data_IF_168685488617
#
_entry.id   IF_168685488617
#
_cell.length_a   1.000
_cell.length_b   1.000
_cell.length_c   1.000
_cell.angle_alpha   90.00
_cell.angle_beta   90.00
_cell.angle_gamma   90.00
#
_symmetry.space_group_name_H-M   'P 1'
#
loop_
_entity.id
_entity.type
_entity.pdbx_description
1 polymer ?
#
# COMPACT_ATOMS: atom_id res chain seq x y z
N UNK A 1 -9.08 -10.83 -11.63
CA UNK A 1 -7.92 -11.61 -10.67
C UNK A 1 -6.61 -10.83 -11.63
N UNK A 2 -6.01 -9.95 -10.87
CA UNK A 2 -5.03 -9.72 -11.70
C UNK A 2 -3.40 -10.02 -12.10
N UNK A 3 -3.61 -10.70 -13.47
CA UNK A 3 -2.74 -11.23 -14.46
C UNK A 3 -1.56 -9.97 -14.60
N UNK A 4 -0.48 -10.86 -14.64
CA UNK A 4 1.22 -10.36 -14.55
C UNK A 4 1.42 -9.06 -16.04
N UNK A 5 0.93 -9.74 -16.94
CA UNK A 5 0.56 -8.69 -18.10
C UNK A 5 -0.52 -7.00 -17.59
N UNK A 6 -0.99 -7.21 -16.50
CA UNK A 6 -1.89 -6.21 -16.47
C UNK A 6 -0.87 -5.15 -15.44
N UNK A 7 -0.19 -6.39 -14.36
CA UNK A 7 0.75 -5.37 -13.65
C UNK A 7 2.08 -4.46 -13.99
N UNK A 8 2.40 -5.50 -15.29
CA UNK A 8 3.40 -4.36 -16.35
C UNK A 8 2.34 -3.28 -16.87
N UNK A 9 1.41 -3.04 -17.47
CA UNK A 9 0.76 -2.14 -17.47
C UNK A 9 0.50 -1.15 -17.25
N UNK A 10 0.23 -1.55 -15.65
CA UNK A 10 -0.77 -0.36 -14.38
C UNK A 10 0.84 0.52 -14.10
N UNK A 11 2.01 -0.71 -13.85
CA UNK A 11 3.46 -0.13 -13.74
C UNK A 11 3.73 1.13 -14.48
N UNK A 12 3.51 0.73 -16.17
CA UNK A 12 4.13 2.06 -17.02
C UNK A 12 3.38 2.93 -17.02
N UNK A 13 1.32 2.95 -16.65
CA UNK A 13 0.81 4.19 -16.42
C UNK A 13 1.48 5.07 -15.43
N UNK A 14 2.05 4.80 -14.48
CA UNK A 14 3.08 5.60 -13.20
C UNK A 14 1.76 5.39 -11.74
N UNK A 15 1.84 5.88 -10.99
CA UNK A 15 1.17 6.28 -10.14
C UNK A 15 -0.21 7.25 -10.21
N UNK A 16 -0.73 6.84 -9.31
CA UNK A 16 -2.16 7.65 -9.54
C UNK A 16 -3.13 7.78 -7.96
N UNK A 17 -4.13 8.16 -8.06
CA UNK A 17 -4.99 8.48 -7.09
C UNK A 17 -4.92 7.78 -6.17
N UNK A 18 -5.13 6.28 -7.08
CA UNK A 18 -6.03 5.08 -6.99
C UNK A 18 -5.04 3.76 -7.11
N UNK A 19 -3.50 4.23 -7.22
CA UNK A 19 -2.62 3.03 -7.73
C UNK A 19 -1.53 3.67 -7.16
N UNK A 20 -0.79 3.21 -6.05
CA UNK A 20 0.19 3.62 -5.31
C UNK A 20 1.51 2.64 -5.33
N UNK A 21 2.72 3.08 -5.83
CA UNK A 21 4.02 1.85 -5.79
C UNK A 21 4.73 2.15 -4.89
N UNK A 22 5.33 1.04 -3.99
CA UNK A 22 6.29 1.57 -3.03
C UNK A 22 7.52 0.44 -3.44
N UNK A 23 8.82 0.38 -3.21
CA UNK A 23 9.41 -0.39 -3.26
C UNK A 23 10.13 -1.28 -2.09
N UNK A 24 9.73 -0.73 -0.83
CA UNK A 24 9.40 -1.11 0.62
C UNK A 24 8.73 -0.36 0.81
N UNK A 25 8.27 -0.99 2.12
CA UNK A 25 7.21 -0.58 3.29
C UNK A 25 8.29 -0.31 4.72
N UNK A 26 8.39 0.72 5.30
CA UNK A 26 9.14 1.26 6.50
C UNK A 26 8.39 1.50 7.04
N UNK A 27 7.81 2.88 6.80
CA UNK A 27 7.19 3.12 7.93
C UNK A 27 5.66 3.19 7.88
N UNK A 28 5.33 3.29 8.94
CA UNK A 28 3.42 2.44 9.20
C UNK A 28 2.97 3.93 9.37
N UNK A 29 3.61 4.74 9.62
CA UNK A 29 2.67 6.45 9.21
C UNK A 29 2.65 6.99 8.16
N UNK A 30 3.55 6.81 7.06
CA UNK A 30 3.62 6.42 5.49
C UNK A 30 2.45 5.72 4.36
N UNK A 31 2.22 4.55 5.34
CA UNK A 31 1.02 3.28 5.08
C UNK A 31 -0.06 4.11 5.46
N UNK A 32 -0.12 4.40 6.52
CA UNK A 32 -1.63 4.66 7.34
C UNK A 32 -2.49 5.96 6.08
N UNK A 33 -1.29 6.95 6.49
CA UNK A 33 -1.76 7.95 5.30
C UNK A 33 -2.14 7.23 4.15
N UNK A 34 -1.62 6.60 3.42
CA UNK A 34 -1.94 6.11 2.18
C UNK A 34 -3.71 5.87 2.03
N UNK A 35 -3.44 4.69 2.79
CA UNK A 35 -4.95 3.50 3.42
C UNK A 35 -6.02 5.03 4.21
N UNK A 36 -5.45 5.66 4.48
CA UNK A 36 -6.64 7.18 4.57
C UNK A 36 -6.89 7.39 3.87
N UNK A 37 -5.85 8.14 2.55
CA UNK A 37 -6.25 8.58 1.61
C UNK A 37 -7.23 7.62 0.53
N UNK A 38 -7.28 6.68 0.54
CA UNK A 38 -7.45 5.11 -0.46
C UNK A 38 -9.13 5.54 0.29
N UNK A 39 -9.14 5.44 1.81
CA UNK A 39 -10.82 5.05 2.49
C UNK A 39 -11.67 6.28 2.21
N UNK A 40 -10.65 7.63 1.86
CA UNK A 40 -11.41 8.82 1.64
C UNK A 40 -11.80 9.16 0.08
N UNK A 41 -11.12 8.33 -0.82
CA UNK A 41 -12.03 8.13 -2.02
C UNK A 41 -12.59 7.25 -2.31
N UNK A 42 -12.53 6.65 -3.59
CA UNK A 42 -13.04 5.46 -3.92
C UNK A 42 -12.15 4.31 -3.88
N UNK A 43 -11.59 3.95 -2.52
CA UNK A 43 -10.56 2.87 -2.59
C UNK A 43 -8.91 3.17 -3.49
N UNK A 44 -8.30 2.12 -3.63
CA UNK A 44 -7.19 2.31 -4.02
C UNK A 44 -6.14 1.05 -4.01
N UNK A 45 -5.33 0.59 -4.75
CA UNK A 45 -4.69 -0.53 -5.17
C UNK A 45 -2.74 0.12 -4.51
N UNK A 46 -2.10 -0.24 -3.55
CA UNK A 46 -1.08 -0.69 -2.99
C UNK A 46 -0.57 -1.27 -3.98
N UNK A 47 0.51 -1.10 -4.55
CA UNK A 47 1.86 -1.87 -5.04
C UNK A 47 3.28 -1.90 -4.19
N UNK A 48 3.46 -3.11 -3.70
CA UNK A 48 4.80 -3.26 -3.19
C UNK A 48 5.99 -4.17 -3.88
N UNK A 49 6.92 -3.41 -3.82
CA UNK A 49 8.23 -3.91 -4.64
C UNK A 49 8.49 -3.48 -6.11
N UNK A 50 7.64 -1.99 -6.05
CA UNK A 50 7.72 -1.23 -7.24
C UNK A 50 8.61 -0.26 -6.96
N UNK A 51 9.84 0.18 -7.49
CA UNK A 51 10.51 1.61 -7.53
C UNK A 51 9.49 2.56 -8.35
N UNK A 52 9.96 3.84 -7.69
CA UNK A 52 9.65 5.20 -8.59
C UNK A 52 10.04 5.41 -10.07
N UNK A 53 10.67 4.68 -10.33
CA UNK A 53 11.87 4.24 -11.86
C UNK A 53 10.80 3.91 -12.47
N UNK A 54 10.10 2.67 -11.83
CA UNK A 54 9.45 1.97 -12.51
C UNK A 54 9.96 0.36 -12.57
N UNK A 55 11.24 0.26 -11.86
CA UNK A 55 12.14 -1.16 -11.46
C UNK A 55 11.06 -1.89 -10.82
N UNK A 56 11.14 -2.88 -10.95
CA UNK A 56 10.45 -4.63 -9.96
C UNK A 56 11.65 -4.83 -9.22
N UNK A 57 12.14 -4.30 -8.10
CA UNK A 57 13.03 -5.21 -7.19
C UNK A 57 12.40 -6.55 -6.69
N UNK A 58 11.03 -6.71 -6.64
CA UNK A 58 10.81 -7.40 -5.94
C UNK A 58 10.70 -7.77 -4.29
N UNK A 59 10.13 -8.57 -3.56
CA UNK A 59 10.47 -8.79 -2.25
C UNK A 59 10.63 -10.09 -2.33
N UNK A 60 11.75 -9.78 -0.71
CA UNK A 60 12.03 -11.50 -0.55
C UNK A 60 11.08 -12.10 0.74
N UNK A 61 10.98 -12.87 0.93
CA UNK A 61 10.04 -13.81 1.55
C UNK A 61 9.95 -13.24 3.23
N UNK A 62 11.47 -12.86 3.49
CA UNK A 62 11.43 -11.83 4.55
C UNK A 62 10.89 -10.37 4.68
N UNK A 63 10.89 -9.41 3.51
CA UNK A 63 9.94 -8.60 3.61
C UNK A 63 8.60 -8.92 3.42
N UNK A 64 8.14 -9.73 3.01
CA UNK A 64 6.45 -9.56 2.57
C UNK A 64 6.03 -10.25 4.31
N UNK A 65 6.80 -10.96 5.19
CA UNK A 65 6.49 -11.10 6.62
C UNK A 65 6.42 -9.95 7.52
N UNK A 66 7.59 -9.64 7.40
CA UNK A 66 8.07 -8.01 7.67
C UNK A 66 6.74 -7.05 7.57
N UNK A 67 6.39 -7.03 6.59
CA UNK A 67 5.40 -5.74 5.90
C UNK A 67 3.99 -6.44 6.38
N UNK A 68 3.63 -7.51 6.29
CA UNK A 68 2.19 -8.21 6.81
C UNK A 68 2.39 -7.82 7.62
N UNK A 69 3.20 -8.25 9.03
CA UNK A 69 3.21 -7.77 10.17
C UNK A 69 3.23 -5.92 10.28
N UNK A 70 4.09 -5.37 9.91
CA UNK A 70 3.98 -3.69 9.96
C UNK A 70 2.62 -3.20 9.47
N UNK A 71 1.53 -3.79 8.84
CA UNK A 71 0.32 -4.31 8.57
C UNK A 71 -0.87 -4.66 9.16
N UNK A 72 -0.68 -5.94 9.93
CA UNK A 72 -1.23 -5.89 10.85
C UNK A 72 -1.13 -5.15 12.29
N UNK A 73 0.27 -4.37 12.63
CA UNK A 73 0.12 -3.75 13.30
C UNK A 73 -0.65 -2.44 13.30
N UNK A 74 -0.10 -1.84 12.17
CA UNK A 74 -0.62 -0.61 11.27
C UNK A 74 -2.36 -0.62 11.71
N UNK A 75 -3.04 -1.91 11.02
CA UNK A 75 -4.64 -2.10 10.72
C UNK A 75 -5.49 -2.13 12.44
N UNK A 76 -4.55 -2.83 13.15
CA UNK A 76 -5.33 -2.42 14.36
C UNK A 76 -4.75 -1.11 14.97
N UNK A 77 -4.05 -0.63 14.85
CA UNK A 77 -4.43 1.13 15.26
C UNK A 77 -5.16 1.83 14.61
N UNK A 78 -5.11 1.65 13.16
CA UNK A 78 -6.22 2.78 12.22
C UNK A 78 -7.48 2.30 12.35
N UNK A 79 -7.97 1.14 12.92
CA UNK A 79 -9.27 0.67 13.12
C UNK A 79 -9.77 1.08 14.11
N UNK A 80 -8.77 1.67 15.11
CA UNK A 80 -8.73 2.02 16.58
C UNK A 80 -9.63 3.60 16.15
N UNK A 81 -8.47 4.21 15.45
CA UNK A 81 -8.42 5.77 15.15
C UNK A 81 -9.78 6.15 14.54
N UNK A 82 -9.68 4.76 13.62
CA UNK A 82 -10.73 5.56 12.45
C UNK A 82 -12.10 5.36 13.50
N UNK A 83 -12.30 4.27 14.09
CA UNK A 83 -13.83 3.74 14.87
C UNK A 83 -13.84 5.36 15.76
N UNK A 84 -12.57 5.72 16.32
CA UNK A 84 -13.08 7.07 17.67
C UNK A 84 -13.30 8.27 16.66
N UNK A 85 -12.92 8.30 15.83
CA UNK A 85 -13.22 9.58 14.49
C UNK A 85 -14.77 9.78 13.94
N UNK A 86 -15.12 8.33 13.93
CA UNK A 86 -16.22 7.78 13.46
C UNK A 86 -17.42 8.32 14.87
N UNK A 87 -16.84 8.17 16.24
CA UNK A 87 -17.67 8.38 17.34
C UNK A 87 -17.73 9.59 17.68
N UNK A 88 -17.44 10.53 17.33
CA UNK A 88 -17.51 12.03 17.04
C UNK A 88 -18.37 12.74 16.33
#
# INVERSE_FOLDING_TARGET
>A
MISIENLQKRIATGEDRSHQFKADIRNAESLASELAAFANSEGGTLFTGVADDGFVPGLTRKDVSRINQLISNAESNLIRTIREALKR
#
